data_IF_115980779153
#
_entry.id   IF_115980779153
#
_cell.length_a   1.000
_cell.length_b   1.000
_cell.length_c   1.000
_cell.angle_alpha   90.00
_cell.angle_beta   90.00
_cell.angle_gamma   90.00
#
_symmetry.space_group_name_H-M   'P 1'
#
loop_
_entity.id
_entity.type
_entity.pdbx_description
1 polymer ?
#
# COMPACT_ATOMS: atom_id res chain seq x y z
N UNK A 1 30.23 -25.70 -30.02
CA UNK A 1 30.14 -24.30 -29.34
C UNK A 1 29.38 -23.45 -29.45
N UNK A 2 29.06 -23.05 -30.84
CA UNK A 2 27.93 -22.41 -31.21
C UNK A 2 26.25 -22.59 -30.81
N UNK A 3 26.33 -24.12 -30.89
CA UNK A 3 24.81 -24.12 -29.86
C UNK A 3 24.87 -23.55 -28.73
N UNK A 4 25.90 -23.83 -27.66
CA UNK A 4 25.71 -23.06 -26.30
C UNK A 4 25.94 -21.55 -26.35
N UNK A 5 26.47 -20.75 -26.63
CA UNK A 5 26.53 -19.99 -27.14
C UNK A 5 25.03 -19.29 -27.49
N UNK A 6 24.76 -19.76 -28.60
CA UNK A 6 23.25 -19.41 -28.97
C UNK A 6 21.91 -19.40 -27.89
N UNK A 7 22.13 -20.64 -26.89
CA UNK A 7 21.42 -20.68 -25.87
C UNK A 7 21.72 -19.36 -24.67
N UNK A 8 22.66 -19.37 -24.49
CA UNK A 8 23.15 -18.45 -23.72
C UNK A 8 23.00 -16.75 -24.09
N UNK A 9 22.56 -16.80 -25.31
CA UNK A 9 22.61 -15.17 -25.81
C UNK A 9 20.92 -14.91 -25.65
N UNK A 10 19.80 -16.53 -25.98
CA UNK A 10 18.66 -16.51 -26.21
C UNK A 10 18.05 -16.19 -24.28
N UNK A 11 18.64 -17.01 -23.60
CA UNK A 11 18.42 -16.86 -21.77
C UNK A 11 18.80 -15.51 -21.51
N UNK A 12 19.67 -14.83 -21.75
CA UNK A 12 20.05 -13.69 -21.85
C UNK A 12 19.30 -12.51 -21.90
N UNK A 13 18.93 -12.62 -23.56
CA UNK A 13 17.67 -11.37 -23.84
C UNK A 13 16.41 -11.73 -23.62
N UNK A 14 16.03 -13.18 -22.96
CA UNK A 14 15.19 -13.10 -22.12
C UNK A 14 14.83 -12.91 -20.84
N UNK A 15 16.10 -12.80 -19.72
CA UNK A 15 15.63 -12.17 -18.66
C UNK A 15 15.83 -10.45 -18.84
N UNK A 16 16.78 -9.86 -19.28
CA UNK A 16 16.67 -8.53 -19.53
C UNK A 16 15.27 -7.95 -20.18
N UNK A 17 14.53 -8.39 -20.73
CA UNK A 17 13.30 -8.06 -21.09
C UNK A 17 12.31 -8.30 -20.07
N UNK A 18 12.56 -9.22 -19.16
CA UNK A 18 11.43 -9.34 -18.53
C UNK A 18 11.60 -7.89 -16.89
N UNK A 19 13.02 -7.61 -17.13
CA UNK A 19 13.46 -6.56 -15.89
C UNK A 19 13.28 -5.30 -16.11
N UNK A 20 13.07 -4.81 -17.83
CA UNK A 20 12.70 -3.88 -18.49
C UNK A 20 11.30 -3.45 -18.27
N UNK A 21 10.56 -4.66 -18.55
CA UNK A 21 9.28 -4.78 -18.54
C UNK A 21 8.79 -4.35 -16.49
N UNK A 22 9.22 -5.21 -15.88
CA UNK A 22 9.09 -4.24 -14.51
C UNK A 22 9.39 -3.05 -13.97
N UNK A 23 10.25 -2.90 -14.71
CA UNK A 23 10.26 -0.91 -14.43
C UNK A 23 9.56 -0.21 -15.39
N UNK A 24 9.17 -0.53 -16.39
CA UNK A 24 8.37 0.02 -17.42
C UNK A 24 6.57 0.16 -16.85
N UNK A 25 6.25 -1.10 -16.30
CA UNK A 25 5.15 -1.42 -15.35
C UNK A 25 4.89 -0.76 -14.11
N UNK A 26 6.40 -0.63 -12.94
CA UNK A 26 6.34 0.09 -12.36
C UNK A 26 6.31 1.97 -12.45
N UNK A 27 6.58 2.06 -13.38
CA UNK A 27 6.28 3.44 -13.89
C UNK A 27 4.69 3.83 -14.32
N UNK A 28 4.28 2.61 -14.86
CA UNK A 28 2.28 2.75 -15.34
C UNK A 28 1.70 2.75 -13.93
N UNK A 29 2.51 1.64 -13.49
CA UNK A 29 1.59 1.09 -11.60
C UNK A 29 1.70 2.71 -10.99
N UNK A 30 2.21 3.52 -10.76
CA UNK A 30 2.46 4.66 -10.33
C UNK A 30 1.73 5.67 -11.02
N UNK A 31 1.44 6.39 -12.02
CA UNK A 31 1.03 7.04 -12.69
C UNK A 31 -0.49 6.74 -12.37
N UNK A 32 -1.05 5.12 -12.92
CA UNK A 32 -2.23 4.94 -12.29
C UNK A 32 -2.78 5.07 -10.78
N UNK A 33 -1.88 4.60 -10.14
CA UNK A 33 -1.90 5.01 -8.52
C UNK A 33 -2.15 6.73 -8.28
N UNK A 34 -1.57 7.63 -8.66
CA UNK A 34 -1.73 8.66 -8.56
C UNK A 34 -3.19 9.26 -8.93
N UNK A 35 -3.50 8.64 -10.41
CA UNK A 35 -4.66 9.36 -10.91
C UNK A 35 -5.65 8.83 -10.16
N UNK A 36 -6.11 7.31 -9.59
CA UNK A 36 -6.88 6.89 -8.64
C UNK A 36 -6.54 7.85 -7.06
N UNK A 37 -5.94 8.41 -6.69
CA UNK A 37 -5.98 9.38 -5.59
C UNK A 37 -6.19 10.06 -5.80
N UNK A 38 -6.52 11.16 -6.95
CA UNK A 38 -6.83 12.31 -7.44
C UNK A 38 -8.60 12.28 -7.44
N UNK A 39 -8.74 10.89 -7.83
CA UNK A 39 -10.26 10.42 -8.55
C UNK A 39 -11.01 10.39 -6.71
N UNK A 40 -10.29 9.59 -5.76
CA UNK A 40 -10.75 9.79 -4.68
C UNK A 40 -11.11 10.76 -3.90
N UNK A 41 -10.04 12.06 -4.32
CA UNK A 41 -9.84 12.75 -3.59
C UNK A 41 -11.05 14.17 -4.39
N UNK A 42 -11.63 13.96 -5.41
CA UNK A 42 -12.59 14.57 -6.31
C UNK A 42 -13.55 14.94 -5.69
N UNK A 43 -13.90 13.16 -4.99
CA UNK A 43 -15.25 12.84 -4.62
C UNK A 43 -15.48 13.30 -3.12
N UNK A 44 -14.36 14.23 -2.21
CA UNK A 44 -14.39 14.86 -0.93
C UNK A 44 -15.10 16.31 -1.32
N UNK A 45 -15.93 16.18 -0.13
CA UNK A 45 -16.64 17.30 0.31
C UNK A 45 -15.59 18.24 1.12
N UNK A 46 -14.94 19.45 0.57
CA UNK A 46 -14.49 20.47 0.96
C UNK A 46 -14.85 20.03 3.11
N UNK A 47 -13.69 20.22 3.71
CA UNK A 47 -13.30 19.87 5.31
C UNK A 47 -13.98 21.31 5.42
N UNK A 48 -14.53 21.82 6.70
CA UNK A 48 -14.02 22.85 7.33
C UNK A 48 -12.82 23.71 7.32
N UNK A 49 -12.05 22.86 8.28
CA UNK A 49 -11.00 22.57 8.87
C UNK A 49 -9.95 22.74 7.63
N UNK A 50 -10.12 22.16 6.31
CA UNK A 50 -9.22 22.00 5.53
C UNK A 50 -7.99 23.07 5.28
N UNK A 51 -6.92 23.22 4.96
CA UNK A 51 -5.88 24.44 4.73
C UNK A 51 -5.82 23.61 3.38
N UNK A 52 -6.26 24.54 2.14
CA UNK A 52 -6.05 24.10 0.84
C UNK A 52 -4.57 24.48 0.20
N UNK A 53 -3.88 25.61 0.53
CA UNK A 53 -2.87 26.00 0.76
C UNK A 53 -1.76 25.16 1.22
N UNK A 54 -1.44 24.52 2.02
CA UNK A 54 -1.04 23.62 2.85
C UNK A 54 -1.04 22.19 1.91
N UNK A 55 -2.21 21.94 1.48
CA UNK A 55 -2.45 20.69 0.43
C UNK A 55 -2.01 20.99 -0.57
N UNK A 56 -2.03 21.66 -1.40
CA UNK A 56 -1.11 22.33 -2.29
C UNK A 56 0.08 21.94 -2.44
N UNK A 57 0.78 22.62 -1.50
CA UNK A 57 2.24 22.51 -1.21
C UNK A 57 2.89 21.28 -0.98
N UNK A 58 1.84 20.59 -0.33
CA UNK A 58 2.32 18.85 0.02
C UNK A 58 1.89 18.14 -1.18
N UNK A 59 1.39 18.61 -2.12
CA UNK A 59 1.04 17.79 -3.28
C UNK A 59 2.22 18.25 -4.72
N UNK A 60 2.64 19.35 -4.36
CA UNK A 60 3.74 19.68 -5.35
C UNK A 60 5.46 18.83 -4.42
N UNK A 61 5.44 18.96 -3.57
CA UNK A 61 6.36 18.43 -3.18
C UNK A 61 6.40 16.79 -3.40
N UNK A 62 5.37 16.05 -3.12
CA UNK A 62 5.12 14.81 -3.75
C UNK A 62 4.94 14.76 -5.13
N UNK A 63 4.67 15.46 -5.84
CA UNK A 63 4.70 15.47 -7.33
C UNK A 63 6.12 15.41 -7.85
N UNK A 64 6.84 16.28 -7.19
CA UNK A 64 8.80 16.45 -7.36
C UNK A 64 8.49 15.66 -7.12
N UNK A 65 8.82 14.84 -5.67
CA UNK A 65 9.06 13.72 -6.06
C UNK A 65 8.87 12.25 -6.59
N UNK A 66 7.97 12.57 -6.99
CA UNK A 66 7.51 10.94 -8.11
C UNK A 66 8.07 11.20 -9.09
N UNK A 67 7.95 12.69 -9.60
CA UNK A 67 8.44 13.15 -11.21
C UNK A 67 10.15 12.53 -11.22
N UNK A 68 10.75 13.06 -9.89
CA UNK A 68 12.45 12.63 -10.19
C UNK A 68 12.81 10.97 -9.89
N UNK A 69 11.76 10.59 -9.08
CA UNK A 69 11.45 8.86 -9.51
C UNK A 69 11.73 8.05 -10.57
N UNK A 70 10.57 8.69 -11.05
CA UNK A 70 9.84 8.42 -12.60
C UNK A 70 10.90 8.76 -13.65
N UNK A 71 11.74 9.83 -13.50
CA UNK A 71 12.94 10.26 -14.38
C UNK A 71 13.57 9.82 -14.37
N UNK A 72 14.46 9.14 -13.19
CA UNK A 72 15.29 8.75 -13.11
C UNK A 72 15.21 6.70 -13.67
N UNK A 73 13.99 6.30 -13.67
CA UNK A 73 13.52 4.93 -14.00
C UNK A 73 13.59 5.37 -15.28
N UNK A 74 12.92 5.86 -16.23
CA UNK A 74 13.34 5.86 -17.56
C UNK A 74 14.62 6.11 -17.72
N UNK A 75 15.44 6.77 -17.45
CA UNK A 75 17.04 7.36 -18.06
C UNK A 75 17.75 5.86 -17.73
N UNK A 76 17.62 4.97 -16.10
CA UNK A 76 18.46 4.02 -16.17
C UNK A 76 18.27 2.77 -16.72
N UNK A 77 16.74 2.75 -17.31
CA UNK A 77 15.86 1.51 -17.30
C UNK A 77 16.82 0.34 -18.54
N UNK A 78 17.11 1.05 -19.22
CA UNK A 78 17.98 0.21 -20.34
C UNK A 78 19.65 -0.24 -19.55
N UNK A 79 20.13 -0.39 -18.43
CA UNK A 79 20.97 -0.68 -16.98
C UNK A 79 20.36 -1.47 -16.70
N UNK A 80 19.18 -1.67 -16.41
CA UNK A 80 18.34 -2.85 -15.55
C UNK A 80 19.13 -4.34 -15.79
N UNK A 81 19.91 -4.50 -14.48
CA UNK A 81 20.44 -5.74 -14.26
C UNK A 81 19.56 -7.25 -14.16
N UNK A 82 19.82 -8.27 -14.41
CA UNK A 82 18.80 -9.76 -14.18
C UNK A 82 18.94 -9.83 -12.76
N UNK A 83 17.47 -10.52 -12.21
CA UNK A 83 17.66 -10.87 -10.99
C UNK A 83 18.63 -12.49 -10.96
N UNK A 84 19.60 -11.96 -10.48
CA UNK A 84 20.42 -13.63 -10.22
C UNK A 84 19.60 -14.78 -9.28
N UNK A 85 18.79 -13.89 -8.04
CA UNK A 85 17.91 -14.66 -7.21
C UNK A 85 17.16 -15.79 -7.69
N UNK A 86 16.94 -16.80 -8.06
CA UNK A 86 15.50 -17.46 -8.48
C UNK A 86 14.56 -17.65 -7.67
N UNK A 87 14.47 -17.52 -6.31
CA UNK A 87 13.52 -17.20 -5.60
C UNK A 87 12.82 -16.00 -5.80
N UNK A 88 13.70 -14.53 -6.05
CA UNK A 88 13.09 -13.47 -6.08
C UNK A 88 12.46 -13.44 -7.49
N UNK A 89 13.14 -14.14 -8.60
CA UNK A 89 12.65 -14.22 -9.87
C UNK A 89 11.61 -14.78 -9.71
N UNK A 90 10.96 -15.77 -9.40
CA UNK A 90 9.79 -16.26 -9.44
C UNK A 90 8.69 -15.46 -8.90
N UNK A 91 9.09 -14.93 -7.92
CA UNK A 91 8.26 -13.80 -7.24
C UNK A 91 7.97 -12.53 -7.60
N UNK A 92 8.88 -12.24 -8.51
CA UNK A 92 8.22 -11.15 -9.41
C UNK A 92 7.67 -11.55 -10.72
N UNK A 93 7.98 -12.85 -11.41
CA UNK A 93 7.10 -13.04 -12.78
C UNK A 93 5.82 -13.21 -11.92
N UNK A 94 5.25 -13.66 -10.84
CA UNK A 94 3.78 -13.92 -10.01
C UNK A 94 3.50 -12.03 -10.01
N UNK A 95 3.93 -11.50 -9.30
CA UNK A 95 3.62 -9.73 -9.28
C UNK A 95 3.55 -9.29 -10.57
N UNK A 96 4.54 -9.55 -11.87
CA UNK A 96 3.97 -8.98 -12.85
C UNK A 96 3.05 -9.71 -13.82
N UNK A 97 2.39 -10.79 -13.56
CA UNK A 97 1.20 -11.49 -14.32
C UNK A 97 0.14 -11.61 -13.38
N UNK A 98 -0.14 -10.38 -12.03
CA UNK A 98 -0.87 -9.72 -11.46
C UNK A 98 -1.69 -8.83 -12.06
N UNK A 99 -3.20 -8.88 -12.06
CA UNK A 99 -3.69 -7.63 -13.00
C UNK A 99 -3.88 -7.12 -11.19
N UNK A 100 -3.89 -5.89 -10.92
CA UNK A 100 -4.38 -5.28 -9.77
C UNK A 100 -5.46 -4.73 -10.34
N UNK A 101 -5.64 -4.31 -11.46
CA UNK A 101 -6.69 -3.88 -11.84
C UNK A 101 -8.35 -4.39 -11.90
N UNK A 102 -7.83 -5.71 -12.25
CA UNK A 102 -8.99 -6.86 -11.97
C UNK A 102 -9.68 -6.73 -10.83
N UNK A 103 -10.92 -5.86 -10.75
CA UNK A 103 -12.11 -5.76 -9.67
C UNK A 103 -12.06 -7.54 -9.40
N UNK A 104 -11.92 -8.01 -8.27
CA UNK A 104 -12.49 -9.67 -8.24
C UNK A 104 -13.67 -10.30 -9.09
N UNK A 105 -13.63 -10.03 -10.10
CA UNK A 105 -14.85 -11.23 -10.59
C UNK A 105 -14.71 -12.57 -9.47
N UNK A 106 -15.05 -12.28 -8.58
CA UNK A 106 -14.99 -13.60 -7.42
C UNK A 106 -15.76 -14.51 -8.81
N UNK A 107 -15.25 -15.49 -9.23
CA UNK A 107 -16.35 -16.68 -9.59
C UNK A 107 -16.26 -17.28 -8.53
N UNK A 108 -17.66 -16.79 -7.75
CA UNK A 108 -18.15 -17.58 -6.67
C UNK A 108 -19.02 -18.15 -7.58
N UNK A 109 -18.85 -19.58 -7.26
CA UNK A 109 -19.39 -20.84 -7.31
C UNK A 109 -20.56 -20.26 -6.48
N UNK A 110 -21.88 -20.33 -7.30
CA UNK A 110 -23.43 -20.19 -6.81
C UNK A 110 -23.55 -20.66 -5.76
N UNK A 111 -22.89 -21.18 -4.89
CA UNK A 111 -23.87 -22.03 -4.03
C UNK A 111 -23.76 -21.68 -2.25
N UNK A 112 -22.92 -20.66 -1.62
CA UNK A 112 -22.64 -20.57 -0.63
C UNK A 112 -22.73 -18.64 0.08
N UNK A 113 -23.88 -18.43 -0.56
CA UNK A 113 -24.41 -16.69 -0.33
C UNK A 113 -25.63 -17.25 1.09
N UNK A 114 -26.11 -18.48 1.50
CA UNK A 114 -26.88 -17.93 2.77
C UNK A 114 -25.97 -18.24 3.92
N UNK A 115 -25.29 -18.10 3.87
CA UNK A 115 -25.06 -18.32 5.77
C UNK A 115 -23.87 -16.95 6.47
N UNK A 116 -23.84 -15.43 5.87
CA UNK A 116 -23.71 -14.82 6.56
C UNK A 116 -24.92 -13.23 6.16
N UNK A 117 -26.32 -13.93 6.84
CA UNK A 117 -27.34 -12.73 7.15
C UNK A 117 -26.89 -12.86 8.90
N UNK A 118 -26.07 -11.40 9.34
CA UNK A 118 -26.61 -10.44 10.37
C UNK A 118 -26.03 -9.24 10.50
N UNK A 119 -26.97 -8.55 10.60
CA UNK A 119 -27.11 -7.09 11.23
C UNK A 119 -26.06 -6.31 10.60
N UNK A 120 -26.79 -5.29 9.85
CA UNK A 120 -27.26 -3.71 9.84
C UNK A 120 -27.73 -3.12 8.84
N UNK A 121 -28.93 -2.32 9.16
CA UNK A 121 -29.96 -1.32 8.21
C UNK A 121 -28.76 -0.40 7.70
N UNK A 122 -27.83 -0.52 6.35
CA UNK A 122 -26.90 0.65 5.65
C UNK A 122 -28.00 1.53 4.71
N UNK A 123 -29.26 2.37 5.30
CA UNK A 123 -29.67 2.80 4.32
C UNK A 123 -29.24 4.37 4.96
N UNK A 124 -28.25 5.26 5.27
CA UNK A 124 -27.65 6.23 5.26
C UNK A 124 -26.49 6.12 5.62
N UNK A 125 -25.77 6.67 4.39
CA UNK A 125 -24.33 6.94 3.92
C UNK A 125 -23.78 5.71 2.76
N UNK A 126 -25.12 5.88 1.58
CA UNK A 126 -24.19 5.02 0.44
C UNK A 126 -22.69 5.85 -0.57
N UNK A 127 -22.93 6.88 -0.11
CA UNK A 127 -21.50 8.28 -0.55
C UNK A 127 -20.12 7.95 0.40
N UNK A 128 -20.37 7.73 1.58
CA UNK A 128 -19.65 7.61 2.72
C UNK A 128 -18.64 6.17 2.40
N UNK A 129 -19.37 5.09 2.06
CA UNK A 129 -19.32 3.77 2.18
C UNK A 129 -18.37 3.95 0.74
N UNK A 130 -18.83 4.30 -0.39
CA UNK A 130 -18.61 4.43 -1.97
C UNK A 130 -16.75 5.15 -1.68
N UNK A 131 -16.50 6.51 -1.46
CA UNK A 131 -15.61 7.16 -0.92
C UNK A 131 -14.25 6.28 -0.28
N UNK A 132 -15.00 5.48 0.78
CA UNK A 132 -14.04 4.77 1.55
C UNK A 132 -13.30 3.54 0.83
N UNK A 133 -14.48 2.96 -0.12
CA UNK A 133 -13.99 1.62 -1.14
C UNK A 133 -12.67 2.54 -1.72
N UNK A 134 -13.17 3.68 -2.72
CA UNK A 134 -12.06 4.73 -3.36
C UNK A 134 -10.23 4.25 -2.61
N UNK A 135 -10.76 5.41 -1.22
CA UNK A 135 -9.14 4.87 -1.05
C UNK A 135 -8.24 3.71 -0.31
N UNK A 136 -9.40 2.35 -0.49
CA UNK A 136 -8.94 1.34 -0.11
C UNK A 136 -8.40 0.51 -1.55
N UNK A 137 -9.02 0.96 -2.98
CA UNK A 137 -8.86 0.57 -3.76
C UNK A 137 -7.15 1.70 -4.21
N UNK A 138 -7.22 2.84 -4.18
CA UNK A 138 -5.87 3.75 -4.16
C UNK A 138 -4.74 3.09 -3.62
N UNK A 139 -4.79 2.58 -2.18
CA UNK A 139 -4.07 1.85 -1.21
C UNK A 139 -3.54 0.69 -1.88
N UNK A 140 -4.34 -0.15 -2.31
CA UNK A 140 -3.63 -1.31 -3.02
C UNK A 140 -3.17 -1.19 -3.81
N UNK A 141 -3.48 -0.46 -5.59
CA UNK A 141 -2.48 0.04 -6.47
C UNK A 141 -0.82 0.62 -5.31
N UNK A 142 -1.28 1.35 -4.73
CA UNK A 142 -0.07 1.81 -4.52
C UNK A 142 1.01 0.97 -3.42
N UNK A 143 0.28 -0.18 -2.94
CA UNK A 143 0.65 -1.34 -2.31
C UNK A 143 1.67 -2.37 -3.54
N UNK A 144 0.74 -2.43 -4.81
CA UNK A 144 1.01 -3.43 -5.20
C UNK A 144 2.40 -2.63 -6.34
N UNK A 145 2.39 -0.97 -6.09
CA UNK A 145 3.59 -0.24 -6.99
C UNK A 145 4.86 -0.70 -6.34
N UNK A 146 5.05 -0.80 -4.48
CA UNK A 146 5.59 -1.53 -3.76
C UNK A 146 5.78 -2.47 -3.95
N UNK A 147 5.46 -3.50 -4.30
CA UNK A 147 5.78 -4.70 -4.91
C UNK A 147 6.80 -4.66 -6.10
N UNK A 148 6.35 -4.22 -6.85
CA UNK A 148 6.56 -3.78 -8.66
C UNK A 148 8.07 -3.18 -8.38
N UNK A 149 8.41 -2.36 -7.80
CA UNK A 149 9.42 -1.47 -7.18
C UNK A 149 10.37 -2.70 -6.58
N UNK A 150 10.18 -3.77 -5.92
CA UNK A 150 10.93 -4.73 -5.48
C UNK A 150 11.72 -5.27 -6.75
N UNK A 151 10.93 -5.77 -7.85
CA UNK A 151 11.55 -6.19 -9.05
C UNK A 151 12.06 -5.45 -9.97
N UNK A 152 11.54 -4.32 -10.37
CA UNK A 152 13.05 -3.70 -10.99
C UNK A 152 14.10 -3.11 -10.25
N UNK A 153 15.12 -3.98 -10.69
CA UNK A 153 16.23 -3.56 -9.75
C UNK A 153 17.13 -2.03 -9.94
N UNK A 154 16.78 -1.25 -10.70
CA UNK A 154 17.45 -0.03 -10.79
C UNK A 154 16.25 0.89 -9.59
N UNK A 155 15.15 0.45 -9.09
CA UNK A 155 14.18 0.76 -8.36
C UNK A 155 15.30 1.81 -7.17
N UNK A 156 16.27 0.86 -6.84
CA UNK A 156 16.77 1.43 -5.13
C UNK A 156 17.86 2.12 -5.57
N UNK A 157 18.24 2.64 -6.95
CA UNK A 157 19.37 3.48 -7.12
C UNK A 157 18.41 4.41 -7.42
N UNK A 158 17.30 4.54 -7.84
CA UNK A 158 16.95 5.84 -8.24
C UNK A 158 15.76 6.51 -6.87
N UNK A 159 15.70 5.91 -5.64
CA UNK A 159 15.27 6.27 -4.51
C UNK A 159 15.81 7.39 -3.81
N UNK A 160 15.89 8.18 -4.28
CA UNK A 160 16.24 9.66 -3.93
C UNK A 160 15.76 9.92 -2.86
N UNK A 161 15.95 10.23 -1.41
CA UNK A 161 15.44 10.70 -0.58
C UNK A 161 14.78 12.28 0.01
N UNK A 162 15.93 12.96 -1.36
CA UNK A 162 15.02 14.59 -1.53
C UNK A 162 13.71 14.55 -1.28
N UNK A 163 12.94 15.62 -0.53
CA UNK A 163 11.41 15.89 0.31
C UNK A 163 11.47 15.31 0.74
N UNK A 164 11.93 13.88 1.55
CA UNK A 164 11.13 12.87 2.64
C UNK A 164 10.97 14.01 3.89
N UNK A 165 11.82 14.39 3.96
CA UNK A 165 11.64 15.51 5.49
C UNK A 165 10.62 16.60 5.13
N UNK A 166 10.83 17.30 3.94
CA UNK A 166 9.95 18.66 3.64
C UNK A 166 8.76 17.69 3.70
N UNK A 167 8.11 17.18 3.07
CA UNK A 167 6.81 16.14 2.72
C UNK A 167 6.33 15.52 4.41
N UNK A 168 7.20 15.19 5.56
CA UNK A 168 6.91 14.88 6.52
C UNK A 168 6.93 15.82 7.75
N UNK A 169 7.39 16.78 7.24
CA UNK A 169 7.35 17.82 8.15
C UNK A 169 5.28 18.83 7.61
N UNK A 170 5.56 18.69 6.24
CA UNK A 170 4.19 19.42 6.17
C UNK A 170 2.99 18.69 6.17
N UNK A 171 3.09 17.34 6.43
CA UNK A 171 2.01 16.56 6.81
C UNK A 171 1.77 16.76 8.22
N UNK A 172 2.87 17.06 9.39
CA UNK A 172 2.46 17.67 10.73
C UNK A 172 2.13 18.57 10.69
N UNK A 173 1.93 19.92 9.71
CA UNK A 173 2.29 20.95 9.76
C UNK A 173 0.39 20.91 9.51
N UNK A 174 0.19 20.39 8.57
CA UNK A 174 -1.90 20.21 8.13
C UNK A 174 -2.08 19.42 9.27
N UNK A 175 -1.66 18.84 9.76
CA UNK A 175 -2.18 17.73 11.02
C UNK A 175 -2.54 18.76 12.18
N UNK A 176 -1.42 19.45 12.43
CA UNK A 176 -1.50 20.54 13.33
C UNK A 176 -2.45 21.75 13.25
N UNK A 177 -2.46 22.54 12.01
CA UNK A 177 -3.71 23.46 11.31
C UNK A 177 -4.95 22.51 12.14
N UNK A 178 -4.72 21.46 10.76
CA UNK A 178 -6.43 20.70 11.16
C UNK A 178 -7.03 20.96 12.57
N UNK A 179 -6.12 20.35 13.33
CA UNK A 179 -6.51 19.72 14.83
C UNK A 179 -6.71 21.27 15.68
N UNK A 180 -5.89 22.62 15.32
CA UNK A 180 -6.27 23.75 15.63
C UNK A 180 -7.33 24.52 15.44
N UNK A 181 -7.74 24.12 14.05
CA UNK A 181 -9.41 24.54 13.89
C UNK A 181 -9.83 24.36 13.99
N UNK A 182 -9.97 22.66 14.31
CA UNK A 182 -11.76 21.88 14.98
C UNK A 182 -11.18 22.48 16.54
N UNK A 183 -10.25 22.79 17.37
CA UNK A 183 -10.47 23.50 18.76
C UNK A 183 -11.15 24.28 18.70
N UNK A 184 -11.27 25.58 17.75
CA UNK A 184 -11.92 26.71 17.66
C UNK A 184 -13.17 26.33 17.64
N UNK A 185 -13.42 25.18 16.44
CA UNK A 185 -14.96 25.53 15.83
C UNK A 185 -15.57 24.86 17.12
N UNK A 186 -14.92 23.44 17.25
CA UNK A 186 -16.13 22.58 18.69
C UNK A 186 -15.63 22.90 20.00
N UNK A 187 -14.44 23.57 20.57
CA UNK A 187 -14.12 23.31 21.55
C UNK A 187 -13.05 22.21 21.87
N UNK A 188 -12.37 21.98 22.89
CA UNK A 188 -11.87 21.52 23.16
C UNK A 188 -12.57 20.08 23.95
N UNK A 189 -12.69 19.19 22.93
CA UNK A 189 -14.00 17.76 23.71
C UNK A 189 -13.34 16.88 24.79
N UNK A 190 -11.94 17.70 24.93
CA UNK A 190 -11.25 16.84 25.96
C UNK A 190 -11.05 16.84 27.35
N UNK A 191 -12.69 17.77 28.03
CA UNK A 191 -12.81 17.55 29.46
C UNK A 191 -14.30 17.35 29.46
N UNK A 192 -14.68 16.19 29.29
CA UNK A 192 -15.56 15.81 30.19
C UNK A 192 -15.52 14.07 30.21
N UNK A 193 -14.98 13.64 31.56
CA UNK A 193 -15.26 12.03 32.16
C UNK A 193 -14.13 11.77 32.83
N UNK A 194 -13.47 11.66 33.45
CA UNK A 194 -12.49 11.36 34.42
C UNK A 194 -13.57 11.22 35.58
N UNK A 195 -14.84 10.56 35.83
CA UNK A 195 -15.47 10.10 36.68
C UNK A 195 -16.50 8.93 35.84
N UNK A 196 -15.57 7.82 35.98
CA UNK A 196 -15.87 6.31 36.09
C UNK A 196 -14.62 5.21 36.08
N UNK A 197 -14.18 5.08 37.59
CA UNK A 197 -13.23 4.58 37.65
C UNK A 197 -13.69 2.94 37.70
N UNK A 198 -12.59 1.90 37.83
CA UNK A 198 -12.94 0.59 38.00
C UNK A 198 -13.39 -0.64 37.41
N UNK A 199 -12.71 -1.71 36.58
CA UNK A 199 -12.92 -3.13 36.82
C UNK A 199 -11.74 -3.40 35.55
N UNK A 200 -10.86 -3.77 35.33
CA UNK A 200 -10.17 -4.77 36.26
C UNK A 200 -8.64 -4.61 35.36
N UNK A 201 -7.23 -4.04 35.50
CA UNK A 201 -6.07 -4.55 35.82
C UNK A 201 -6.11 -6.53 36.32
N UNK A 202 -4.84 -6.76 35.38
CA UNK A 202 -3.98 -8.23 35.88
C UNK A 202 -4.61 -9.10 34.70
N UNK A 203 -3.92 -9.72 33.95
CA UNK A 203 -2.57 -10.27 34.49
C UNK A 203 -1.54 -10.32 33.11
N UNK A 204 -0.10 -9.55 33.68
CA UNK A 204 0.93 -10.25 33.35
C UNK A 204 1.31 -12.07 33.76
N UNK A 205 1.57 -12.86 33.79
CA UNK A 205 2.47 -14.16 33.86
C UNK A 205 1.47 -15.27 33.43
N UNK A 206 1.76 -16.60 32.87
CA UNK A 206 3.30 -17.09 32.78
C UNK A 206 3.72 -17.84 31.80
N UNK A 207 4.85 -17.52 31.22
CA UNK A 207 5.55 -18.99 30.52
C UNK A 207 5.62 -19.96 31.43
N UNK A 208 5.14 -21.02 31.65
CA UNK A 208 5.66 -22.28 32.50
C UNK A 208 4.48 -23.54 32.45
N UNK A 209 5.48 -24.83 31.54
CA UNK A 209 5.46 -26.22 31.72
C UNK A 209 3.97 -26.93 32.66
N UNK A 210 3.46 -27.70 31.56
CA UNK A 210 3.20 -29.22 31.99
C UNK A 210 4.16 -30.34 31.13
N UNK A 211 5.04 -30.91 31.76
CA UNK A 211 5.29 -32.33 31.10
C UNK A 211 4.91 -33.13 32.73
N UNK A 212 4.69 -34.31 32.03
CA UNK A 212 4.44 -35.94 32.11
C UNK A 212 3.64 -35.78 33.49
N UNK A 213 3.00 -36.70 33.71
CA UNK A 213 3.24 -38.67 33.84
C UNK A 213 1.33 -39.23 34.08
N UNK A 214 1.12 -39.65 32.93
CA UNK A 214 1.02 -41.20 33.72
C UNK A 214 -0.60 -41.66 34.03
N UNK A 215 -1.10 -42.71 32.95
CA UNK A 215 -0.59 -43.99 32.65
C UNK A 215 -1.63 -45.08 32.77
N UNK A 216 -1.68 -46.55 32.14
CA UNK A 216 -2.58 -47.26 32.03
C UNK A 216 -3.42 -47.17 31.50
N UNK A 217 -4.15 -48.11 30.66
CA UNK A 217 -3.92 -49.63 30.68
C UNK A 217 -3.46 -50.73 29.56
N UNK A 218 -2.70 -51.45 29.64
CA UNK A 218 -3.12 -53.17 29.25
C UNK A 218 -3.95 -53.42 28.34
N UNK A 219 -3.69 -53.94 27.35
CA UNK A 219 -3.45 -55.12 27.15
C UNK A 219 -2.34 -55.50 25.89
#
# INVERSE_FOLDING_TARGET
MILLVTFFIAISSSVARLEHTACEQLIECYAKSRDKTEECLSHNEKRECQNESLQLELKELTNKKISLYENCLREKSSIATAIENAKKKARCDVILKRNPYRKNKVGTNEKDKNKRKNRRSIHKNKKYNTQKMCFREARKLKTYCGQLSKCCTISKLCKIRLNDEKIAAKRIEIKQADEQCRLEHYGSTKVKGDKNRKRNRHHRGDEQRRKYMNQEDSI
#
